data_IF_211010966542
#
_entry.id   IF_211010966542
#
_cell.length_a   1.000
_cell.length_b   1.000
_cell.length_c   1.000
_cell.angle_alpha   90.00
_cell.angle_beta   90.00
_cell.angle_gamma   90.00
#
_symmetry.space_group_name_H-M   'P 1'
#
loop_
_entity.id
_entity.type
_entity.pdbx_description
1 polymer ?
#
# COMPACT_ATOMS: atom_id res chain seq x y z
N UNK A 1 24.46 17.29 -16.13
CA UNK A 1 24.78 16.36 -15.41
C UNK A 1 23.36 15.35 -15.63
N UNK A 2 23.65 14.60 -16.31
CA UNK A 2 22.13 13.96 -16.63
C UNK A 2 22.36 12.46 -15.48
N UNK A 3 21.69 12.25 -14.45
CA UNK A 3 22.06 10.59 -13.65
C UNK A 3 20.95 10.18 -14.95
N UNK A 4 21.10 9.33 -15.71
CA UNK A 4 20.87 8.18 -16.63
C UNK A 4 20.24 7.30 -15.44
N UNK A 5 19.72 7.25 -14.26
CA UNK A 5 19.37 5.75 -13.88
C UNK A 5 18.98 5.10 -14.40
N UNK A 6 19.64 4.14 -14.30
CA UNK A 6 19.35 2.60 -15.54
C UNK A 6 18.34 1.92 -15.66
N UNK A 7 17.68 2.39 -16.88
CA UNK A 7 16.90 2.23 -17.33
C UNK A 7 16.73 0.48 -17.57
N UNK A 8 16.10 -0.26 -16.95
CA UNK A 8 15.96 -1.81 -17.25
C UNK A 8 14.86 -2.39 -16.75
N UNK A 9 13.67 -1.85 -16.91
CA UNK A 9 12.74 -2.17 -16.53
C UNK A 9 11.95 -2.11 -15.05
N UNK A 10 11.96 -0.70 -14.58
CA UNK A 10 11.72 0.28 -13.66
C UNK A 10 10.36 -0.06 -13.54
N UNK A 11 9.56 -0.70 -12.50
CA UNK A 11 8.71 -1.17 -12.18
C UNK A 11 7.98 -0.38 -11.29
N UNK A 12 6.83 0.91 -11.88
CA UNK A 12 6.58 2.06 -10.93
C UNK A 12 5.29 1.36 -9.99
N UNK A 13 5.40 1.86 -8.78
CA UNK A 13 4.68 0.94 -8.06
C UNK A 13 3.73 2.36 -7.22
N UNK A 14 2.40 2.13 -7.53
CA UNK A 14 1.36 3.15 -7.00
C UNK A 14 0.47 2.17 -6.25
N UNK A 15 0.07 2.42 -4.80
CA UNK A 15 -0.09 2.20 -3.66
C UNK A 15 -1.58 2.94 -2.74
N UNK A 16 -2.71 2.39 -2.70
CA UNK A 16 -3.56 3.46 -2.56
C UNK A 16 -4.25 2.25 -1.47
N UNK A 17 -4.89 2.82 -0.17
CA UNK A 17 -5.77 2.42 0.84
C UNK A 17 -7.08 3.05 0.75
N UNK A 18 -7.94 2.37 1.09
CA UNK A 18 -9.63 3.18 1.76
C UNK A 18 -9.67 3.30 3.09
N UNK A 19 -8.16 3.22 3.73
CA UNK A 19 -8.20 3.79 5.33
C UNK A 19 -7.04 3.31 6.03
N UNK A 20 -6.88 4.20 6.82
CA UNK A 20 -5.44 4.41 7.05
C UNK A 20 -4.44 5.22 6.38
N UNK A 21 -3.00 4.87 6.77
CA UNK A 21 -1.98 5.72 6.45
C UNK A 21 -0.80 4.93 5.92
N UNK A 22 -0.20 4.60 4.36
CA UNK A 22 0.57 4.25 3.58
C UNK A 22 1.92 5.05 3.99
N UNK A 23 2.95 4.66 4.44
CA UNK A 23 4.22 5.08 4.48
C UNK A 23 4.92 4.33 3.93
N UNK A 24 5.99 5.01 2.77
CA UNK A 24 7.10 4.08 1.79
C UNK A 24 6.75 3.95 0.40
N UNK A 25 7.38 3.63 -0.26
CA UNK A 25 7.41 3.75 -1.86
C UNK A 25 8.11 2.33 -2.50
N UNK A 26 7.56 2.48 -3.74
CA UNK A 26 8.05 0.53 -4.74
C UNK A 26 7.63 -0.66 -3.66
N UNK A 27 8.51 -1.36 -3.90
CA UNK A 27 7.67 -2.90 -3.74
C UNK A 27 7.60 -3.39 -2.43
N UNK A 28 8.01 -2.49 -1.27
CA UNK A 28 7.57 -3.03 -0.13
C UNK A 28 7.45 -1.44 0.81
N UNK A 29 5.55 -0.97 1.17
CA UNK A 29 5.21 0.09 1.95
C UNK A 29 5.07 -0.92 3.63
N UNK A 30 4.78 0.46 4.04
CA UNK A 30 4.38 0.20 5.50
C UNK A 30 2.55 0.76 5.30
N UNK A 31 1.86 -0.04 5.75
CA UNK A 31 0.59 0.51 6.04
C UNK A 31 0.34 0.40 7.44
N UNK A 32 -0.26 1.99 8.15
CA UNK A 32 -0.87 1.72 9.76
C UNK A 32 -2.29 1.59 9.52
N UNK A 33 -2.84 0.86 9.90
CA UNK A 33 -4.12 0.37 10.63
C UNK A 33 -4.70 2.00 11.23
N UNK A 34 -5.78 2.35 10.53
CA UNK A 34 -6.67 3.63 11.17
C UNK A 34 -7.32 3.26 13.03
N UNK A 35 -7.27 4.12 13.52
CA UNK A 35 -8.53 4.63 15.07
C UNK A 35 -9.61 3.57 14.70
N UNK A 36 -10.06 3.23 13.62
CA UNK A 36 -11.27 2.95 13.62
C UNK A 36 -11.46 1.46 13.02
N UNK A 37 -12.51 0.09 14.01
CA UNK A 37 -12.44 -0.63 13.48
C UNK A 37 -13.38 -1.11 11.54
N UNK A 38 -12.47 -1.96 11.02
CA UNK A 38 -13.57 -1.79 9.90
C UNK A 38 -12.37 -3.13 8.77
N UNK A 39 -13.05 -2.92 7.41
CA UNK A 39 -12.49 -3.54 6.79
C UNK A 39 -11.71 -2.16 5.47
N UNK A 40 -10.20 -2.29 5.55
CA UNK A 40 -9.53 -1.41 4.78
C UNK A 40 -8.85 -2.70 3.72
N UNK A 41 -8.98 -1.63 2.36
CA UNK A 41 -8.62 -1.97 0.81
C UNK A 41 -7.18 -1.42 0.81
N UNK A 42 -6.29 -2.38 0.68
CA UNK A 42 -5.21 -1.81 0.16
C UNK A 42 -4.80 -2.44 -1.06
N UNK A 43 -4.61 -1.31 -2.14
CA UNK A 43 -4.75 -2.10 -3.53
C UNK A 43 -3.55 -1.31 -3.99
N UNK A 44 -2.17 -2.01 -4.90
CA UNK A 44 -1.04 -1.67 -5.09
C UNK A 44 -1.40 -2.11 -6.90
N UNK A 45 -0.68 -1.31 -7.58
CA UNK A 45 -0.76 -1.00 -9.18
C UNK A 45 0.49 -0.63 -9.07
N UNK A 46 0.97 -1.84 -10.20
CA UNK A 46 2.51 -1.80 -10.94
C UNK A 46 2.34 -1.72 -12.11
N UNK A 47 3.24 -0.80 -12.87
CA UNK A 47 3.01 -0.59 -13.55
C UNK A 47 4.37 -1.03 -14.53
N UNK A 48 4.82 -1.28 -15.82
CA UNK A 48 6.61 -1.26 -16.58
C UNK A 48 6.32 -0.52 -17.67
N UNK A 49 7.20 -0.12 -17.62
CA UNK A 49 7.82 1.05 -18.81
C UNK A 49 7.11 0.28 -20.30
N UNK A 50 6.90 -0.95 -20.67
CA UNK A 50 6.67 -1.22 -21.75
C UNK A 50 4.96 -1.03 -21.64
N UNK A 51 4.32 -0.38 -20.64
CA UNK A 51 2.81 -0.23 -20.95
C UNK A 51 1.67 -0.96 -20.03
N UNK A 52 2.64 -2.22 -19.47
CA UNK A 52 1.62 -3.17 -18.88
C UNK A 52 1.58 -2.79 -17.49
N UNK A 53 0.17 -3.12 -16.87
CA UNK A 53 -0.13 -2.32 -16.13
C UNK A 53 -0.86 -3.76 -15.11
N UNK A 54 -1.04 -4.13 -13.73
CA UNK A 54 -1.31 -4.86 -12.87
C UNK A 54 -1.73 -4.41 -11.73
N UNK A 55 -2.75 -4.60 -11.27
CA UNK A 55 -3.42 -4.31 -10.08
C UNK A 55 -3.80 -5.48 -8.86
N UNK A 56 -3.73 -5.13 -7.78
CA UNK A 56 -3.80 -6.54 -6.53
C UNK A 56 -4.34 -5.81 -5.54
N UNK A 57 -5.37 -6.04 -5.13
CA UNK A 57 -6.11 -5.58 -3.61
C UNK A 57 -5.44 -6.57 -2.51
N UNK A 58 -5.72 -6.13 -1.50
CA UNK A 58 -5.34 -7.28 -0.43
C UNK A 58 -6.97 -6.19 0.81
N UNK A 59 -7.24 -7.30 1.62
CA UNK A 59 -8.69 -6.65 1.92
C UNK A 59 -7.63 -6.86 3.97
N UNK A 60 -7.72 -5.63 4.78
CA UNK A 60 -7.49 -5.85 5.89
C UNK A 60 -8.82 -5.77 6.65
N UNK A 61 -8.70 -6.88 7.84
CA UNK A 61 -9.95 -6.54 8.93
C UNK A 61 -9.25 -6.21 10.34
N UNK A 62 -9.16 -4.11 10.18
CA UNK A 62 -9.36 -3.73 11.24
C UNK A 62 -10.00 -3.91 12.46
N UNK A 63 -9.29 -4.55 13.55
CA UNK A 63 -10.38 -4.73 14.67
C UNK A 63 -9.81 -3.50 15.68
N UNK A 64 -10.58 -2.52 16.04
CA UNK A 64 -10.49 -1.74 17.40
C UNK A 64 -10.40 -2.94 18.32
N UNK A 65 -9.43 -2.71 19.57
CA UNK A 65 -9.49 -3.35 20.57
C UNK A 65 -10.46 -2.40 21.44
N UNK A 66 -11.80 -2.96 21.17
CA UNK A 66 -12.76 -2.32 22.08
C UNK A 66 -13.07 -3.39 23.58
N UNK A 67 -12.35 -2.80 24.70
CA UNK A 67 -12.40 -2.92 26.29
C UNK A 67 -10.99 -3.71 26.29
N UNK A 68 -10.08 -2.94 26.97
CA UNK A 68 -9.74 -3.62 28.16
C UNK A 68 -10.59 -3.07 29.45
N UNK A 69 -11.27 -3.88 29.53
CA UNK A 69 -12.45 -3.46 30.93
C UNK A 69 -11.90 -3.93 32.28
N UNK A 70 -10.76 -3.33 32.55
CA UNK A 70 -9.91 -3.73 34.38
C UNK A 70 -11.01 -3.78 34.96
N UNK A 71 -11.97 -5.30 34.81
CA UNK A 71 -12.62 -6.15 36.03
C UNK A 71 -11.64 -6.21 37.42
#
# INVERSE_FOLDING_TARGET
>A
ACVVSDTSGELVYEWSCDGGEISGEGSMITWTAPDRAGEVTVTVTVSDAYGNMISKSIVFNVVSCSSCEFG
#
